data_IF_884960545384
#
_entry.id   IF_884960545384
#
_cell.length_a   1.000
_cell.length_b   1.000
_cell.length_c   1.000
_cell.angle_alpha   90.00
_cell.angle_beta   90.00
_cell.angle_gamma   90.00
#
_symmetry.space_group_name_H-M   'P 1'
#
loop_
_entity.id
_entity.type
_entity.pdbx_description
1 polymer ?
#
# COMPACT_ATOMS: atom_id res chain seq x y z
N UNK A 1 1.01 -13.55 -4.27
CA UNK A 1 2.50 -12.77 -4.78
C UNK A 1 2.81 -12.79 -2.45
N UNK A 2 4.29 -13.19 -2.13
CA UNK A 2 4.94 -12.69 -1.36
C UNK A 2 5.87 -11.35 -1.72
N UNK A 3 5.84 -10.23 -0.53
CA UNK A 3 6.70 -9.78 -0.42
C UNK A 3 7.43 -9.49 1.41
N UNK A 4 8.51 -8.94 1.10
CA UNK A 4 8.83 -8.54 2.26
C UNK A 4 9.29 -6.65 2.18
N UNK A 5 8.92 -6.25 3.23
CA UNK A 5 8.62 -4.82 3.27
C UNK A 5 9.46 -4.35 4.65
N UNK A 6 9.92 -3.18 4.26
CA UNK A 6 10.37 -2.50 5.69
C UNK A 6 9.54 -1.83 5.78
N UNK A 7 8.87 -1.43 7.05
CA UNK A 7 8.36 0.06 7.48
C UNK A 7 9.15 1.01 8.10
N UNK A 8 9.61 2.19 7.41
CA UNK A 8 10.47 3.04 8.13
C UNK A 8 9.23 3.94 9.02
N UNK A 9 9.96 4.96 10.05
CA UNK A 9 9.59 5.63 11.07
C UNK A 9 9.12 4.96 12.46
N UNK A 10 8.86 5.75 12.88
CA UNK A 10 8.50 4.81 14.69
C UNK A 10 9.84 5.31 15.37
N UNK A 11 9.62 4.68 16.66
CA UNK A 11 11.77 4.42 17.32
C UNK A 11 12.18 3.79 16.12
N UNK A 12 12.14 2.02 15.76
CA UNK A 12 12.48 1.40 14.93
C UNK A 12 12.01 1.24 13.38
N UNK A 13 12.72 0.76 12.54
CA UNK A 13 12.08 -0.07 11.31
C UNK A 13 11.91 -1.31 12.10
N UNK A 14 10.36 -1.41 11.15
CA UNK A 14 10.26 -2.46 11.16
C UNK A 14 9.79 -3.42 10.01
N UNK A 15 10.52 -4.90 9.79
CA UNK A 15 10.66 -5.64 9.11
C UNK A 15 8.67 -6.51 9.11
N UNK A 16 8.06 -6.49 7.84
CA UNK A 16 7.04 -7.34 7.68
C UNK A 16 6.84 -7.90 6.18
N UNK A 17 6.76 -9.31 6.81
CA UNK A 17 6.22 -10.44 5.67
C UNK A 17 4.86 -10.25 5.36
N UNK A 18 4.51 -9.88 3.75
CA UNK A 18 2.99 -9.97 3.49
C UNK A 18 2.81 -11.17 2.32
N UNK A 19 2.06 -11.53 2.71
CA UNK A 19 1.68 -12.80 1.45
C UNK A 19 0.29 -12.45 0.60
N UNK A 20 -0.28 -13.19 -0.51
CA UNK A 20 -1.28 -13.33 -1.32
C UNK A 20 -1.58 -12.28 -1.79
N UNK A 21 -2.97 -11.88 -1.77
CA UNK A 21 -3.27 -10.94 -2.45
C UNK A 21 -2.93 -9.17 -1.41
N UNK A 22 -2.76 -9.33 -0.33
CA UNK A 22 -2.25 -7.87 0.76
C UNK A 22 -0.87 -7.84 0.01
N UNK A 23 -0.35 -8.91 -0.37
CA UNK A 23 1.14 -8.52 -0.71
C UNK A 23 1.32 -7.93 -2.31
N UNK A 24 0.17 -8.07 -2.90
CA UNK A 24 0.19 -7.76 -4.43
C UNK A 24 -0.56 -6.39 -4.34
N UNK A 25 -1.23 -6.31 -3.17
CA UNK A 25 -1.83 -4.66 -2.96
C UNK A 25 -1.13 -3.64 -2.31
N UNK A 26 0.35 -4.24 -1.49
CA UNK A 26 1.37 -3.56 -1.11
C UNK A 26 2.24 -3.05 -2.08
N UNK A 27 2.91 -4.02 -3.19
CA UNK A 27 3.40 -4.08 -4.39
C UNK A 27 3.03 -3.10 -5.18
N UNK A 28 1.46 -3.41 -5.68
CA UNK A 28 1.34 -2.14 -6.24
C UNK A 28 0.90 -0.55 -6.07
N UNK A 29 0.88 -0.58 -4.68
CA UNK A 29 0.80 0.85 -4.18
C UNK A 29 2.38 0.90 -3.99
N UNK A 30 3.19 0.28 -3.77
CA UNK A 30 5.00 1.07 -3.76
C UNK A 30 5.13 1.43 -5.42
N UNK A 31 4.39 1.11 -5.74
CA UNK A 31 4.77 0.78 -7.37
C UNK A 31 4.22 2.23 -8.27
N UNK A 32 3.04 2.39 -7.87
CA UNK A 32 2.17 3.74 -7.54
C UNK A 32 2.83 4.76 -6.97
N UNK A 33 3.40 4.69 -5.89
CA UNK A 33 4.03 5.97 -5.00
C UNK A 33 2.92 7.09 -4.87
N UNK A 34 3.40 7.99 -5.00
CA UNK A 34 2.29 9.09 -4.92
C UNK A 34 1.22 9.22 -5.57
N UNK A 35 0.86 8.69 -7.13
CA UNK A 35 -0.71 8.33 -7.89
C UNK A 35 -1.39 7.48 -7.09
N UNK A 36 -0.76 6.35 -6.42
CA UNK A 36 -1.80 5.76 -5.32
C UNK A 36 -2.43 5.11 -6.35
N UNK A 37 -3.25 3.92 -6.17
CA UNK A 37 -4.03 3.08 -6.84
C UNK A 37 -5.55 3.03 -6.43
N UNK A 38 -6.86 2.37 -7.49
CA UNK A 38 -7.92 2.95 -7.54
C UNK A 38 -8.46 1.26 -7.82
N UNK A 39 -9.90 0.74 -7.09
CA UNK A 39 -10.11 -0.32 -8.10
C UNK A 39 -10.37 -0.50 -9.61
N UNK A 40 -10.83 0.65 -10.36
CA UNK A 40 -11.05 0.95 -11.66
C UNK A 40 -10.34 0.14 -12.68
N UNK A 41 -8.50 0.97 -11.37
CA UNK A 41 -6.89 0.38 -12.34
C UNK A 41 -6.73 -0.85 -12.34
N UNK A 42 -7.23 -1.77 -10.99
CA UNK A 42 -6.88 -2.98 -10.28
C UNK A 42 -8.33 -3.97 -9.76
N UNK A 43 -9.26 -4.01 -10.71
CA UNK A 43 -10.77 -4.71 -10.65
C UNK A 43 -10.31 -6.12 -9.87
N UNK A 44 -9.89 -6.75 -10.12
CA UNK A 44 -9.02 -8.20 -9.71
C UNK A 44 -9.06 -8.14 -8.23
N UNK A 45 -8.65 -7.08 -7.48
CA UNK A 45 -8.64 -6.52 -6.37
C UNK A 45 -9.66 -6.03 -4.81
N UNK A 46 -9.63 -6.78 -4.03
CA UNK A 46 -10.50 -6.53 -3.34
C UNK A 46 -9.93 -5.33 -2.57
N UNK A 47 -9.78 -4.19 -3.10
CA UNK A 47 -8.79 -3.31 -2.05
C UNK A 47 -8.80 -2.54 -1.31
N UNK A 48 -10.89 -2.52 -0.88
CA UNK A 48 -10.93 -1.98 -0.01
C UNK A 48 -10.92 -2.88 1.53
N UNK A 49 -10.87 -4.62 1.59
CA UNK A 49 -10.67 -5.18 2.32
C UNK A 49 -8.74 -5.35 3.01
N UNK A 50 -8.07 -4.99 1.32
CA UNK A 50 -6.66 -5.40 1.70
C UNK A 50 -6.12 -3.74 2.38
N UNK A 51 -6.83 -2.91 1.84
CA UNK A 51 -5.97 -1.50 2.38
C UNK A 51 -6.46 -1.48 4.34
N UNK A 52 -7.79 -1.92 4.23
CA UNK A 52 -7.71 -2.13 5.85
C UNK A 52 -7.60 -3.09 6.64
N UNK A 53 -6.69 -4.24 5.91
CA UNK A 53 -5.45 -5.15 6.62
C UNK A 53 -4.08 -4.58 6.26
N UNK A 54 -4.06 -3.81 5.31
CA UNK A 54 -2.54 -3.63 5.98
C UNK A 54 -2.59 -2.26 7.03
N UNK A 55 -3.66 -1.29 7.14
CA UNK A 55 -3.44 -0.07 8.17
C UNK A 55 -3.46 -0.82 9.42
N UNK A 56 -4.38 -1.88 9.75
CA UNK A 56 -4.13 -2.83 10.92
C UNK A 56 -2.70 -3.12 11.20
N UNK A 57 -1.95 -3.85 10.25
CA UNK A 57 -0.35 -3.77 10.21
C UNK A 57 0.34 -2.91 10.79
N UNK A 58 -0.04 -1.33 10.56
CA UNK A 58 0.62 -0.26 10.82
C UNK A 58 0.53 0.83 9.52
N UNK A 59 0.34 0.61 8.24
CA UNK A 59 0.78 1.07 7.06
C UNK A 59 0.21 2.28 7.46
N UNK A 60 0.24 3.73 6.94
CA UNK A 60 -0.73 4.75 6.72
C UNK A 60 -0.34 4.78 5.17
N UNK A 61 -2.04 4.73 5.06
CA UNK A 61 -2.79 4.76 4.03
C UNK A 61 -3.70 5.95 3.69
N UNK A 62 -3.84 6.78 2.82
CA UNK A 62 -4.72 7.78 2.60
C UNK A 62 -5.70 6.93 1.39
N UNK A 63 -7.33 7.55 1.76
CA UNK A 63 -8.22 7.29 1.21
C UNK A 63 -8.53 9.03 0.84
N UNK A 64 -9.17 8.80 -0.48
CA UNK A 64 -9.64 9.99 -1.93
C UNK A 64 -10.57 9.70 -2.08
N UNK A 65 -11.92 10.01 -2.87
CA UNK A 65 -12.99 10.00 -3.15
C UNK A 65 -12.17 10.71 -4.34
N UNK A 66 -12.71 9.93 -5.64
CA UNK A 66 -12.32 10.59 -7.28
C UNK A 66 -13.38 10.22 -7.60
N UNK A 67 -14.01 11.28 -8.73
CA UNK A 67 -15.25 11.47 -9.20
C UNK A 67 -14.98 10.37 -10.91
N UNK A 68 -15.42 9.42 -11.24
CA UNK A 68 -15.40 8.75 -12.37
C UNK A 68 -16.74 9.25 -13.54
N UNK A 69 -16.26 9.55 -14.71
CA UNK A 69 -17.39 9.91 -15.19
C UNK A 69 -17.48 8.19 -16.79
N UNK A 70 -18.76 8.21 -17.51
CA UNK A 70 -18.85 7.21 -18.20
C UNK A 70 -20.32 6.93 -17.86
N UNK A 71 -20.91 5.97 -18.64
CA UNK A 71 -22.04 5.02 -18.88
C UNK A 71 -23.07 5.39 -17.19
N UNK A 72 -21.88 5.02 -16.52
CA UNK A 72 -22.59 4.67 -14.87
C UNK A 72 -21.48 6.00 -14.00
N UNK A 73 -21.87 7.28 -14.15
CA UNK A 73 -20.94 8.41 -13.13
C UNK A 73 -21.03 7.97 -11.43
N UNK A 74 -19.80 8.48 -11.00
CA UNK A 74 -20.21 8.00 -9.52
C UNK A 74 -19.08 8.06 -9.01
N UNK A 75 -18.34 7.75 -8.12
CA UNK A 75 -17.08 7.98 -6.66
C UNK A 75 -16.95 6.35 -6.55
N UNK A 76 -15.19 6.57 -6.72
CA UNK A 76 -14.26 5.32 -5.84
C UNK A 76 -13.52 5.92 -5.29
N UNK A 77 -12.77 5.26 -4.52
CA UNK A 77 -11.85 5.43 -3.82
C UNK A 77 -10.36 5.39 -4.57
N UNK A 78 -9.28 6.19 -4.39
CA UNK A 78 -7.87 5.78 -4.51
C UNK A 78 -7.39 6.20 -3.25
N UNK A 79 -6.43 5.07 -2.94
CA UNK A 79 -5.69 4.98 -2.05
C UNK A 79 -3.97 5.26 -2.14
N UNK A 80 -3.74 5.65 -1.54
CA UNK A 80 -2.10 6.78 -1.56
C UNK A 80 -1.53 6.05 -0.28
N UNK A 81 -0.13 5.42 -0.49
CA UNK A 81 0.65 5.00 0.21
C UNK A 81 1.57 6.60 0.75
N UNK A 82 1.20 6.42 2.26
CA UNK A 82 1.95 7.91 2.77
C UNK A 82 3.22 7.13 3.95
N UNK A 83 2.97 5.91 4.28
CA UNK A 83 4.14 5.20 5.16
C UNK A 83 5.80 5.28 4.22
N UNK A 84 6.64 5.54 4.44
CA UNK A 84 7.92 5.61 3.72
C UNK A 84 8.25 3.81 3.72
N UNK A 85 7.84 2.88 2.78
CA UNK A 85 7.97 1.46 3.12
C UNK A 85 10.13 1.14 2.06
N UNK A 86 10.60 0.54 2.25
CA UNK A 86 11.82 -0.23 1.50
C UNK A 86 11.30 -1.34 1.48
N UNK A 87 11.60 -2.64 0.04
CA UNK A 87 11.65 -3.57 -0.24
C UNK A 87 12.51 -3.93 0.47
N UNK A 88 12.30 -5.33 1.44
CA UNK A 88 13.15 -6.45 1.64
C UNK A 88 13.83 -5.73 3.39
N UNK A 89 14.65 -6.35 3.27
CA UNK A 89 15.08 -6.48 5.30
C UNK A 89 16.01 -5.49 5.00
N UNK A 90 15.81 -4.28 5.75
CA UNK A 90 16.43 -2.92 5.69
C UNK A 90 17.74 -3.04 7.22
N UNK A 91 19.05 -3.72 6.48
CA UNK A 91 20.01 -3.48 7.53
C UNK A 91 20.86 -2.08 7.46
N UNK A 92 20.32 -1.80 8.63
CA UNK A 92 21.27 -0.18 9.01
C UNK A 92 22.49 -1.11 9.43
N UNK A 93 23.69 -1.05 8.79
CA UNK A 93 25.10 -0.72 8.96
C UNK A 93 25.81 0.00 10.14
N UNK A 94 25.58 0.01 11.65
CA UNK A 94 26.09 0.50 12.88
C UNK A 94 27.30 1.37 12.23
N UNK A 95 27.47 2.40 11.78
CA UNK A 95 28.56 3.18 11.76
C UNK A 95 29.52 2.71 13.24
N UNK A 96 30.94 2.57 12.74
CA UNK A 96 31.62 3.01 14.29
C UNK A 96 32.03 4.47 14.50
#
# INVERSE_FOLDING_TARGET
>A
MNIDVTLMGGERPRYISLSGRMGQTMHALMCAKSQGITPLENPSLRLAAYIHSLRDVGFTIDTELEEHCGDYPGFHARYRLRSTVIAGDFHVEAAQ
#
